data_IF_202172238009
#
_entry.id   IF_202172238009
#
_cell.length_a   1.000
_cell.length_b   1.000
_cell.length_c   1.000
_cell.angle_alpha   90.00
_cell.angle_beta   90.00
_cell.angle_gamma   90.00
#
_symmetry.space_group_name_H-M   'P 1'
#
loop_
_entity.id
_entity.type
_entity.pdbx_description
1 polymer ?
#
# COMPACT_ATOMS: atom_id res chain seq x y z
N UNK A 1 7.37 -10.47 22.47
CA UNK A 1 7.79 -8.82 22.49
C UNK A 1 9.03 -8.74 23.21
N UNK A 2 10.13 -8.20 22.39
CA UNK A 2 11.57 -8.15 22.97
C UNK A 2 12.21 -7.53 22.02
N UNK A 3 13.08 -5.98 22.73
CA UNK A 3 14.08 -5.10 22.12
C UNK A 3 15.35 -6.14 21.77
N UNK A 4 15.42 -5.86 20.51
CA UNK A 4 16.90 -6.70 20.27
C UNK A 4 17.97 -5.29 19.75
N UNK A 5 19.28 -5.91 20.03
CA UNK A 5 20.60 -4.51 19.38
C UNK A 5 21.25 -5.72 18.76
N UNK A 6 22.34 -5.28 17.72
CA UNK A 6 23.07 -6.13 17.29
C UNK A 6 24.62 -5.24 17.58
N UNK A 7 25.76 -6.06 17.09
CA UNK A 7 26.57 -5.42 18.11
C UNK A 7 27.35 -4.20 16.60
N UNK A 8 28.17 -2.87 16.87
CA UNK A 8 28.30 -1.96 16.26
C UNK A 8 29.43 -2.05 15.38
N UNK A 9 28.50 -2.45 14.04
CA UNK A 9 29.57 -2.78 12.77
C UNK A 9 29.39 -1.87 11.81
N UNK A 10 28.61 -0.72 11.96
CA UNK A 10 28.31 -0.06 10.47
C UNK A 10 29.02 1.27 10.71
N UNK A 11 30.27 1.47 9.59
CA UNK A 11 30.88 2.66 9.96
C UNK A 11 30.02 3.92 9.46
N UNK A 12 29.56 4.97 10.20
CA UNK A 12 29.54 6.12 10.06
C UNK A 12 29.96 7.62 10.73
N UNK A 13 29.97 8.53 10.51
CA UNK A 13 30.04 9.65 11.11
C UNK A 13 31.47 9.58 11.97
N UNK A 14 32.51 8.93 11.94
CA UNK A 14 33.40 8.74 12.78
C UNK A 14 33.38 7.54 13.70
N UNK A 15 32.21 6.77 13.81
CA UNK A 15 32.38 5.72 14.76
C UNK A 15 31.43 4.53 13.98
N UNK A 16 31.18 3.47 14.65
CA UNK A 16 30.38 2.11 14.14
C UNK A 16 28.71 2.42 14.90
N UNK A 17 27.86 2.09 14.31
CA UNK A 17 26.31 1.75 14.91
C UNK A 17 25.78 0.66 15.31
N UNK A 18 24.80 0.60 15.95
CA UNK A 18 24.35 -0.70 15.88
C UNK A 18 22.83 -0.41 15.41
N UNK A 19 21.90 -1.61 15.07
CA UNK A 19 20.15 -1.32 15.26
C UNK A 19 19.79 -1.82 16.23
N UNK A 20 18.62 -0.64 16.78
CA UNK A 20 17.94 -1.70 18.07
C UNK A 20 15.78 -2.04 16.96
N UNK A 21 15.74 -3.17 17.46
CA UNK A 21 14.42 -3.53 16.41
C UNK A 21 13.72 -3.70 17.92
N UNK A 22 12.12 -4.17 17.15
CA UNK A 22 10.93 -5.05 18.17
C UNK A 22 10.93 -5.94 17.37
N UNK A 23 10.91 -7.44 17.63
CA UNK A 23 9.94 -8.37 17.22
C UNK A 23 8.30 -8.02 16.85
N UNK A 24 7.60 -7.10 16.89
CA UNK A 24 6.40 -7.05 17.48
C UNK A 24 5.37 -5.49 17.36
N UNK A 25 6.47 -4.76 18.13
CA UNK A 25 5.73 -3.57 17.26
C UNK A 25 6.72 -2.05 17.57
N UNK A 26 6.31 -1.44 16.50
CA UNK A 26 7.14 0.30 16.49
C UNK A 26 6.92 1.02 18.02
N UNK A 27 5.50 1.02 18.41
CA UNK A 27 5.20 1.32 19.27
C UNK A 27 6.04 1.73 20.39
N UNK A 28 6.48 0.30 21.08
CA UNK A 28 7.07 -0.38 21.78
C UNK A 28 9.02 0.39 21.64
N UNK A 29 9.02 0.13 20.33
CA UNK A 29 10.48 0.70 19.93
C UNK A 29 10.71 2.01 20.75
N UNK A 30 9.56 2.48 20.06
CA UNK A 30 9.45 4.30 20.25
C UNK A 30 9.44 4.47 21.62
N UNK A 31 8.91 3.47 22.19
CA UNK A 31 8.57 4.01 24.12
C UNK A 31 10.01 2.96 24.79
N UNK A 32 10.63 2.44 24.45
CA UNK A 32 11.93 1.44 25.10
C UNK A 32 13.18 3.08 24.50
N UNK A 33 13.11 3.98 23.04
CA UNK A 33 13.84 4.57 23.10
C UNK A 33 13.77 6.30 23.31
N UNK A 34 12.56 6.86 23.80
CA UNK A 34 12.47 7.64 24.48
C UNK A 34 12.71 7.40 25.73
N UNK A 35 12.52 5.97 27.20
CA UNK A 35 12.82 5.85 27.75
C UNK A 35 14.69 6.02 27.89
N UNK A 36 14.82 5.42 26.94
CA UNK A 36 16.82 5.10 27.01
C UNK A 36 17.11 6.55 26.09
N UNK A 37 16.57 7.47 26.07
CA UNK A 37 17.14 9.15 25.14
C UNK A 37 17.93 8.89 24.02
N UNK A 38 17.65 7.93 23.46
CA UNK A 38 17.37 7.89 21.85
C UNK A 38 17.02 8.98 21.65
N UNK A 39 17.56 9.52 20.65
CA UNK A 39 17.12 10.73 19.93
C UNK A 39 15.98 10.22 18.61
N UNK A 40 14.63 10.90 18.52
CA UNK A 40 13.73 10.69 17.89
C UNK A 40 14.26 10.41 15.97
N UNK A 41 15.60 11.01 15.72
CA UNK A 41 15.66 11.28 14.76
C UNK A 41 17.00 10.09 14.05
N UNK A 42 16.91 9.28 14.87
CA UNK A 42 17.81 7.64 14.83
C UNK A 42 17.03 7.17 14.62
N UNK A 43 15.66 7.36 14.38
CA UNK A 43 14.67 6.24 13.82
C UNK A 43 15.07 5.72 12.61
N UNK A 44 14.77 5.13 11.64
CA UNK A 44 14.77 4.41 10.10
C UNK A 44 14.06 3.73 9.65
N UNK A 45 12.55 4.11 10.03
CA UNK A 45 11.35 3.48 9.69
C UNK A 45 10.70 2.06 10.11
N UNK A 46 12.09 1.28 10.74
CA UNK A 46 11.36 -0.22 11.36
C UNK A 46 13.13 -0.34 12.67
N UNK A 47 13.94 0.54 12.40
CA UNK A 47 14.45 0.23 13.58
C UNK A 47 15.51 1.86 14.31
N UNK A 48 15.79 1.83 15.01
CA UNK A 48 17.05 3.19 15.17
C UNK A 48 18.39 2.50 15.22
N UNK A 49 19.39 3.90 14.72
CA UNK A 49 20.41 3.52 14.79
C UNK A 49 21.17 3.80 15.94
N UNK A 50 21.71 3.40 16.68
CA UNK A 50 22.67 3.73 18.01
C UNK A 50 24.38 3.84 17.91
N UNK A 51 24.61 5.04 18.04
CA UNK A 51 26.26 5.09 18.31
C UNK A 51 26.88 3.52 19.08
N UNK A 52 27.97 3.27 19.04
CA UNK A 52 28.69 2.03 19.79
C UNK A 52 28.56 2.42 21.22
N UNK A 53 28.99 3.54 21.61
CA UNK A 53 29.26 3.98 23.07
C UNK A 53 27.70 3.86 23.44
N UNK A 54 26.84 3.72 22.74
CA UNK A 54 25.59 3.30 23.52
C UNK A 54 24.91 1.95 23.61
N UNK A 55 25.01 1.30 23.34
CA UNK A 55 25.38 0.17 23.16
C UNK A 55 25.06 -0.97 24.38
N UNK A 56 25.98 -1.15 25.80
CA UNK A 56 25.90 -0.92 26.69
C UNK A 56 24.87 -0.65 27.39
N UNK A 57 24.62 0.79 27.80
CA UNK A 57 23.58 1.00 28.12
C UNK A 57 22.43 0.73 27.78
N UNK A 58 21.77 0.61 26.63
CA UNK A 58 20.80 -0.06 26.10
C UNK A 58 20.41 -1.80 26.57
N UNK A 59 21.79 -2.41 26.83
CA UNK A 59 21.43 -3.50 26.87
C UNK A 59 21.08 -3.93 28.70
N UNK A 60 21.75 -2.61 29.16
CA UNK A 60 21.48 -2.54 30.53
C UNK A 60 20.10 -2.16 30.96
N UNK A 61 19.53 -1.48 29.52
CA UNK A 61 17.86 -1.17 30.04
C UNK A 61 17.05 -2.38 29.58
N UNK A 62 17.40 -3.28 28.82
CA UNK A 62 16.38 -4.58 28.74
C UNK A 62 16.38 -5.08 27.16
N UNK A 63 17.97 -3.90 26.37
CA UNK A 63 17.56 -4.43 25.06
C UNK A 63 18.47 -5.94 25.03
N UNK A 64 18.16 -6.93 24.20
CA UNK A 64 18.36 -7.76 23.99
C UNK A 64 19.51 -8.47 22.78
N UNK A 65 20.74 -8.65 23.62
CA UNK A 65 22.03 -8.37 22.30
C UNK A 65 21.82 -9.94 21.50
N UNK A 66 21.78 -9.64 20.04
CA UNK A 66 21.99 -10.45 19.11
C UNK A 66 22.66 -10.36 17.70
N UNK A 67 23.41 -11.10 16.84
CA UNK A 67 23.81 -10.80 15.82
C UNK A 67 23.11 -10.00 14.34
N UNK A 68 23.87 -9.28 14.03
CA UNK A 68 23.19 -8.69 12.86
C UNK A 68 22.68 -9.41 12.12
N UNK A 69 23.07 -10.60 11.86
CA UNK A 69 21.92 -11.87 11.07
C UNK A 69 20.96 -11.93 12.27
N UNK A 70 20.55 -11.83 13.00
CA UNK A 70 19.41 -12.13 13.52
C UNK A 70 18.50 -11.03 13.74
N UNK A 71 19.27 -10.29 14.23
CA UNK A 71 18.52 -8.61 13.71
C UNK A 71 17.63 -8.65 12.46
N UNK A 72 18.63 -9.32 11.64
CA UNK A 72 17.61 -9.24 10.17
C UNK A 72 16.79 -9.70 9.80
N UNK A 73 16.99 -11.13 10.22
CA UNK A 73 16.25 -12.09 10.24
C UNK A 73 14.69 -11.83 11.24
N UNK A 74 15.00 -11.32 12.71
CA UNK A 74 13.49 -11.36 13.46
C UNK A 74 13.07 -10.30 12.70
N UNK A 75 13.78 -8.89 12.68
CA UNK A 75 12.63 -8.08 11.88
C UNK A 75 12.33 -8.61 10.76
N UNK A 76 12.83 -9.04 9.79
CA UNK A 76 11.92 -10.00 8.66
C UNK A 76 10.84 -10.54 9.16
N UNK A 77 10.83 -11.66 10.26
CA UNK A 77 9.77 -12.61 10.79
C UNK A 77 8.90 -11.51 11.66
N UNK A 78 9.09 -10.53 12.08
CA UNK A 78 8.31 -9.59 12.65
C UNK A 78 7.35 -9.06 11.60
N UNK A 79 7.52 -8.93 10.31
CA UNK A 79 6.53 -8.34 9.31
C UNK A 79 6.67 -6.72 9.75
N UNK A 80 7.78 -6.36 10.74
CA UNK A 80 8.07 -4.64 10.79
C UNK A 80 9.00 -4.33 9.54
N UNK A 81 9.82 -5.09 9.25
CA UNK A 81 11.09 -4.59 7.84
C UNK A 81 10.04 -3.64 6.93
N UNK A 82 10.91 -2.90 6.51
CA UNK A 82 10.60 -2.10 5.04
C UNK A 82 11.69 -2.35 4.67
N UNK A 83 11.30 -3.05 3.46
CA UNK A 83 12.47 -3.19 2.65
C UNK A 83 13.12 -2.05 1.28
N UNK A 84 14.16 -2.00 1.26
CA UNK A 84 14.76 -0.91 0.15
C UNK A 84 13.62 -0.76 -0.72
N UNK A 85 13.26 -1.78 -1.35
CA UNK A 85 12.72 -1.54 -2.38
C UNK A 85 11.25 -0.99 -2.54
N UNK A 86 10.57 -0.95 -1.02
CA UNK A 86 9.42 -0.08 -0.61
C UNK A 86 9.64 1.17 -0.06
N UNK A 87 10.86 1.58 -0.45
CA UNK A 87 11.26 3.02 -0.37
C UNK A 87 10.41 3.79 -0.81
N UNK A 88 9.93 4.43 -0.36
CA UNK A 88 8.74 5.62 -1.27
C UNK A 88 9.90 6.53 -2.15
N UNK A 89 11.53 6.81 -2.40
CA UNK A 89 12.15 7.08 -3.14
C UNK A 89 12.14 6.33 -4.05
N UNK A 90 12.63 4.43 -4.08
CA UNK A 90 12.91 4.00 -4.71
C UNK A 90 11.20 3.72 -5.32
N UNK A 91 9.98 3.84 -5.24
CA UNK A 91 8.69 3.82 -5.44
C UNK A 91 8.86 5.02 -6.69
N UNK A 92 8.91 6.23 -6.08
CA UNK A 92 8.78 7.09 -7.33
C UNK A 92 9.24 7.11 -8.10
N UNK A 93 10.72 6.84 -8.73
CA UNK A 93 11.59 6.39 -9.63
C UNK A 93 10.86 5.35 -10.86
N UNK A 94 10.68 4.57 -10.05
CA UNK A 94 10.16 3.04 -10.47
C UNK A 94 8.30 3.22 -11.49
N UNK A 95 7.77 3.67 -10.81
CA UNK A 95 6.21 4.29 -11.15
C UNK A 95 6.63 5.21 -12.48
N UNK A 96 7.38 6.40 -12.08
CA UNK A 96 7.46 6.93 -12.96
C UNK A 96 8.00 6.23 -14.73
N UNK A 97 8.95 5.27 -14.33
CA UNK A 97 9.20 4.49 -15.77
C UNK A 97 8.29 3.80 -16.05
N UNK A 98 7.24 3.34 -15.36
CA UNK A 98 6.13 2.61 -15.54
C UNK A 98 5.12 3.49 -16.74
N UNK A 99 5.14 4.32 -15.72
CA UNK A 99 4.44 5.46 -16.32
C UNK A 99 4.49 5.90 -17.83
N UNK A 100 6.00 6.51 -18.04
CA UNK A 100 6.82 6.89 -19.89
C UNK A 100 6.56 5.65 -20.15
N UNK A 101 6.11 4.15 -19.99
CA UNK A 101 6.37 3.15 -20.79
C UNK A 101 5.26 2.87 -21.68
N UNK A 102 3.96 3.71 -20.95
CA UNK A 102 2.48 4.05 -21.57
C UNK A 102 2.52 4.81 -22.53
N UNK A 103 3.54 5.51 -22.64
CA UNK A 103 3.19 6.98 -23.77
C UNK A 103 3.17 6.31 -25.53
N UNK A 104 3.89 5.27 -25.50
CA UNK A 104 3.55 4.29 -26.96
C UNK A 104 5.48 5.06 -27.67
N UNK A 105 5.87 4.57 -28.31
CA UNK A 105 6.88 4.62 -28.67
C UNK A 105 6.92 6.04 -29.74
N UNK A 106 7.65 7.21 -29.43
CA UNK A 106 8.53 8.68 -30.23
C UNK A 106 7.43 9.18 -30.03
N UNK A 107 7.20 9.55 -28.83
CA UNK A 107 7.04 10.84 -27.79
C UNK A 107 8.19 12.13 -27.00
N UNK A 108 9.13 12.37 -28.21
CA UNK A 108 10.01 13.16 -27.39
C UNK A 108 9.49 14.80 -28.04
N UNK A 109 8.30 15.17 -27.69
CA UNK A 109 7.49 16.58 -28.53
C UNK A 109 6.61 17.19 -27.03
N UNK A 110 6.06 18.15 -27.29
CA UNK A 110 5.03 18.74 -26.35
C UNK A 110 4.30 17.96 -26.02
N UNK A 111 3.51 16.88 -26.25
CA UNK A 111 2.51 15.65 -26.06
C UNK A 111 3.35 14.50 -24.83
N UNK A 112 4.54 14.37 -24.63
CA UNK A 112 5.75 13.64 -24.11
C UNK A 112 5.76 14.52 -22.51
N UNK A 113 6.00 15.51 -23.29
CA UNK A 113 6.28 16.82 -22.03
C UNK A 113 4.70 16.86 -21.16
N UNK A 114 3.90 17.13 -21.71
CA UNK A 114 2.45 16.84 -21.05
C UNK A 114 1.99 15.25 -20.46
N UNK A 115 2.82 14.48 -21.04
CA UNK A 115 2.51 12.67 -20.55
C UNK A 115 3.35 12.68 -19.42
N UNK A 116 4.53 13.21 -19.44
CA UNK A 116 5.59 13.11 -18.16
C UNK A 116 4.98 14.39 -17.04
N UNK A 117 4.75 15.07 -17.39
CA UNK A 117 3.78 15.66 -16.55
C UNK A 117 2.67 14.89 -15.40
N UNK A 118 1.98 14.28 -16.17
CA UNK A 118 0.76 13.73 -15.35
C UNK A 118 1.37 12.38 -14.58
N UNK A 119 2.13 11.92 -15.01
CA UNK A 119 3.20 10.91 -14.68
C UNK A 119 2.96 11.34 -13.17
N UNK A 120 4.21 12.86 -13.19
CA UNK A 120 4.91 13.48 -11.94
C UNK A 120 3.56 13.87 -11.01
N UNK A 121 2.42 13.95 -11.47
CA UNK A 121 1.20 15.09 -10.56
C UNK A 121 0.60 13.69 -9.92
N UNK A 122 0.53 12.53 -10.15
CA UNK A 122 0.18 11.27 -10.09
C UNK A 122 1.11 10.77 -8.40
N UNK A 123 1.88 10.49 -9.29
CA UNK A 123 3.01 10.27 -7.95
C UNK A 123 3.16 11.24 -6.79
N UNK A 124 3.14 12.79 -7.25
CA UNK A 124 3.11 13.01 -6.46
C UNK A 124 1.51 13.26 -5.10
N UNK A 125 0.53 13.14 -6.08
CA UNK A 125 -1.23 12.59 -4.96
C UNK A 125 -0.56 11.62 -4.14
N UNK A 126 -0.05 10.19 -4.64
CA UNK A 126 -0.03 9.15 -4.02
C UNK A 126 0.89 9.09 -2.97
N UNK A 127 2.01 10.39 -2.59
CA UNK A 127 2.94 10.72 -1.88
C UNK A 127 2.18 11.24 -1.13
N UNK A 128 1.21 12.04 -0.77
CA UNK A 128 0.78 12.97 0.11
C UNK A 128 0.54 12.57 1.87
N UNK A 129 0.92 13.22 1.94
CA UNK A 129 1.32 12.65 3.47
C UNK A 129 0.31 12.25 4.90
N UNK A 130 -0.93 12.03 4.34
CA UNK A 130 -1.90 11.84 5.17
C UNK A 130 -2.52 10.58 4.48
N UNK A 131 -1.69 9.89 3.70
CA UNK A 131 -1.74 8.81 3.10
C UNK A 131 -0.64 7.55 3.10
N UNK A 132 -1.04 6.75 3.97
CA UNK A 132 -0.64 5.27 4.44
C UNK A 132 -0.81 4.21 4.11
N UNK A 133 -2.07 3.43 3.50
CA UNK A 133 -2.65 2.51 2.59
C UNK A 133 -2.78 2.91 1.24
N UNK A 134 -3.86 3.86 1.32
CA UNK A 134 -3.40 4.52 0.05
C UNK A 134 -2.55 5.23 -0.34
N UNK A 135 -1.57 5.22 -0.49
CA UNK A 135 0.12 5.52 -1.47
C UNK A 135 0.79 4.63 -2.28
N UNK A 136 1.95 5.51 -2.61
CA UNK A 136 2.87 4.50 -3.41
C UNK A 136 2.75 3.51 -3.75
N UNK A 137 2.89 2.46 -2.47
CA UNK A 137 3.00 1.18 -2.38
C UNK A 137 1.71 0.08 -3.11
N UNK A 138 1.00 0.83 -2.32
CA UNK A 138 -0.50 0.59 -2.95
C UNK A 138 -1.03 0.51 -4.42
N UNK A 139 -0.21 1.69 -4.97
CA UNK A 139 -0.89 1.60 -6.53
C UNK A 139 0.72 0.57 -6.88
N UNK A 140 1.53 0.53 -6.35
CA UNK A 140 2.25 -0.81 -7.31
C UNK A 140 2.26 -2.06 -7.35
N UNK A 141 1.27 -2.02 -6.21
CA UNK A 141 0.31 -3.52 -6.00
C UNK A 141 -0.41 -3.21 -6.90
N UNK A 142 -1.55 -2.85 -7.26
CA UNK A 142 -2.37 -2.58 -8.10
C UNK A 142 -1.92 -2.74 -9.46
N UNK A 143 -0.81 -2.20 -9.84
CA UNK A 143 0.05 -1.93 -11.59
C UNK A 143 0.29 -3.71 -11.45
N UNK A 144 0.83 -4.17 -10.29
CA UNK A 144 1.69 -5.66 -10.46
C UNK A 144 0.23 -6.65 -10.50
N UNK A 145 -0.59 -6.52 -9.70
CA UNK A 145 -1.87 -7.78 -9.34
C UNK A 145 -2.32 -8.14 -10.89
N UNK A 146 -3.01 -6.86 -11.60
CA UNK A 146 -3.66 -6.09 -12.52
C UNK A 146 -2.68 -6.92 -14.23
N UNK A 147 -1.50 -6.55 -14.00
CA UNK A 147 -0.72 -7.13 -14.99
C UNK A 147 -0.28 -8.63 -15.09
N UNK A 148 -0.53 -9.31 -13.92
CA UNK A 148 -0.10 -10.91 -14.08
C UNK A 148 -1.72 -11.25 -14.08
N UNK A 149 -2.66 -10.75 -13.63
CA UNK A 149 -3.89 -11.15 -13.91
C UNK A 149 -3.92 -11.23 -15.69
N UNK A 150 -3.78 -9.89 -16.04
CA UNK A 150 -3.35 -9.62 -17.97
C UNK A 150 -3.09 -10.73 -18.45
N UNK A 151 -1.17 -11.09 -17.99
CA UNK A 151 -0.95 -12.31 -18.32
C UNK A 151 -1.29 -13.56 -18.09
N UNK A 152 -2.06 -13.84 -16.82
CA UNK A 152 -2.62 -15.08 -16.90
C UNK A 152 -4.25 -15.15 -18.12
N UNK A 153 -4.45 -14.07 -18.94
CA UNK A 153 -5.78 -13.90 -19.61
C UNK A 153 -6.55 -13.60 -19.57
N UNK A 154 -6.85 -13.13 -18.37
CA UNK A 154 -7.98 -12.48 -17.91
C UNK A 154 -8.82 -11.64 -18.38
N UNK A 155 -8.03 -10.66 -19.36
CA UNK A 155 -8.81 -9.24 -19.97
C UNK A 155 -9.63 -9.87 -21.34
N UNK A 156 -9.17 -11.14 -21.44
CA UNK A 156 -10.17 -11.66 -22.66
C UNK A 156 -10.05 -10.77 -23.87
N UNK A 157 -8.88 -10.48 -24.29
CA UNK A 157 -8.94 -9.69 -25.49
C UNK A 157 -8.87 -8.23 -25.27
N UNK A 158 -9.56 -7.41 -24.22
CA UNK A 158 -9.75 -6.52 -23.83
C UNK A 158 -8.21 -5.94 -23.60
N UNK A 159 -7.47 -4.36 -24.04
CA UNK A 159 -6.37 -3.76 -24.06
C UNK A 159 -6.24 -3.35 -22.47
N UNK A 160 -4.71 -3.71 -22.40
CA UNK A 160 -4.35 -3.66 -20.67
C UNK A 160 -3.87 -2.26 -20.63
N UNK A 161 -3.41 -1.20 -21.49
CA UNK A 161 -3.44 0.04 -21.37
C UNK A 161 -4.50 1.27 -20.29
N UNK A 162 -6.00 0.78 -20.39
CA UNK A 162 -7.09 1.25 -19.83
C UNK A 162 -6.89 0.83 -17.98
N UNK A 163 -6.73 -0.29 -17.89
CA UNK A 163 -6.62 -0.69 -17.42
C UNK A 163 -5.73 -0.53 -15.55
N UNK A 164 -3.89 -0.29 -16.57
CA UNK A 164 -3.43 0.23 -16.10
C UNK A 164 -3.51 1.59 -15.98
N UNK A 165 -3.95 2.57 -16.91
CA UNK A 165 -3.99 3.95 -16.18
C UNK A 165 -5.14 4.19 -15.18
N UNK A 166 -6.45 3.40 -15.41
CA UNK A 166 -7.44 3.20 -14.41
C UNK A 166 -6.91 3.21 -13.02
N UNK A 167 -5.72 2.15 -12.51
CA UNK A 167 -5.15 1.72 -11.56
C UNK A 167 -4.20 3.34 -10.96
N UNK A 168 -3.73 3.85 -12.06
CA UNK A 168 -3.21 5.18 -11.24
C UNK A 168 -3.68 5.90 -11.13
N UNK A 169 -5.22 5.98 -11.42
CA UNK A 169 -6.29 7.45 -11.27
C UNK A 169 -7.18 7.13 -10.43
N UNK A 170 -7.18 5.88 -10.22
CA UNK A 170 -8.84 5.06 -8.80
C UNK A 170 -8.70 6.19 -7.54
N UNK A 171 -7.32 6.27 -6.87
CA UNK A 171 -7.76 6.61 -5.27
C UNK A 171 -6.78 8.30 -5.83
N UNK A 172 -6.59 8.71 -7.11
CA UNK A 172 -5.41 9.80 -7.21
C UNK A 172 -6.05 10.81 -6.28
N UNK A 173 -7.43 11.21 -6.38
CA UNK A 173 -7.99 12.00 -4.93
C UNK A 173 -8.31 11.09 -3.80
N UNK A 174 -7.91 12.02 -3.34
CA UNK A 174 -8.64 10.75 -1.84
C UNK A 174 -8.64 11.91 -0.75
N UNK A 175 -9.89 12.46 -0.28
CA UNK A 175 -10.51 12.54 1.13
C UNK A 175 -10.85 11.71 2.06
N UNK A 176 -11.18 10.45 1.83
CA UNK A 176 -11.69 9.81 2.67
C UNK A 176 -13.54 9.17 2.16
N UNK A 177 -13.84 9.66 1.24
CA UNK A 177 -15.34 10.00 0.84
C UNK A 177 -15.47 9.40 -0.30
N UNK A 178 -15.76 8.16 -0.02
CA UNK A 178 -16.24 6.88 -1.06
C UNK A 178 -17.65 7.55 -1.80
N UNK A 179 -17.23 7.11 -3.24
CA UNK A 179 -18.41 7.21 -4.58
C UNK A 179 -17.74 8.75 -4.55
N UNK A 180 -17.42 9.88 -4.18
CA UNK A 180 -17.14 10.99 -4.39
C UNK A 180 -15.70 11.49 -4.75
N UNK A 181 -14.66 10.59 -4.12
CA UNK A 181 -13.41 10.34 -4.74
C UNK A 181 -12.94 9.64 -5.49
N UNK A 182 -13.76 8.70 -6.18
CA UNK A 182 -13.56 8.10 -7.41
C UNK A 182 -14.31 8.79 -8.25
N UNK A 183 -15.20 9.20 -8.01
CA UNK A 183 -16.09 10.54 -9.17
C UNK A 183 -15.00 11.52 -9.88
N UNK A 184 -14.14 12.21 -8.85
CA UNK A 184 -13.08 13.24 -8.64
C UNK A 184 -12.06 12.71 -9.63
N UNK A 185 -11.32 11.86 -9.16
CA UNK A 185 -10.58 10.65 -9.79
C UNK A 185 -10.78 10.50 -11.25
N UNK A 186 -12.18 9.86 -11.94
CA UNK A 186 -12.40 9.40 -13.05
C UNK A 186 -12.57 11.17 -13.48
N UNK A 187 -13.12 12.22 -12.87
CA UNK A 187 -12.85 13.42 -13.38
C UNK A 187 -11.54 14.06 -13.70
N UNK A 188 -10.60 13.91 -12.86
CA UNK A 188 -8.78 14.11 -13.23
C UNK A 188 -8.77 13.61 -14.18
N UNK A 189 -8.78 12.17 -14.37
CA UNK A 189 -8.21 11.33 -15.49
C UNK A 189 -8.80 11.82 -16.71
N UNK A 190 -10.23 11.73 -17.18
CA UNK A 190 -10.52 12.78 -18.33
C UNK A 190 -10.23 13.99 -18.59
N UNK A 191 -9.79 15.13 -17.28
CA UNK A 191 -9.10 16.24 -17.61
C UNK A 191 -7.54 16.14 -18.02
N UNK A 192 -6.94 15.34 -17.42
CA UNK A 192 -5.41 14.92 -17.79
C UNK A 192 -4.99 14.28 -18.92
N UNK A 193 -5.69 13.54 -19.53
CA UNK A 193 -5.88 12.55 -20.70
C UNK A 193 -6.12 13.15 -22.06
N UNK A 194 -7.28 14.08 -21.71
CA UNK A 194 -7.97 15.10 -22.83
C UNK A 194 -6.53 15.29 -23.50
N UNK A 195 -6.88 15.09 -25.45
CA UNK A 195 -6.23 15.67 -26.04
C UNK A 195 -4.68 14.44 -26.44
N UNK A 196 -4.50 13.89 -25.05
CA UNK A 196 -3.40 12.96 -25.04
C UNK A 196 -3.40 11.38 -25.28
N UNK A 197 -4.99 10.91 -25.66
CA UNK A 197 -5.12 9.83 -25.80
C UNK A 197 -6.31 10.07 -26.51
N UNK A 198 -7.06 8.82 -27.32
CA UNK A 198 -7.93 8.87 -28.13
C UNK A 198 -9.44 8.91 -27.10
N UNK A 199 -10.25 9.60 -27.30
CA UNK A 199 -11.51 10.05 -26.38
C UNK A 199 -12.37 8.53 -25.97
N UNK A 200 -12.37 7.87 -26.85
CA UNK A 200 -12.95 6.33 -26.38
C UNK A 200 -12.20 5.43 -24.88
N UNK A 201 -10.85 5.54 -25.82
CA UNK A 201 -10.00 5.39 -24.40
C UNK A 201 -9.91 6.27 -23.06
N UNK A 202 -9.85 7.17 -22.94
CA UNK A 202 -10.31 8.30 -21.86
C UNK A 202 -11.53 8.17 -21.25
N UNK A 203 -12.86 7.76 -21.64
CA UNK A 203 -13.72 7.29 -21.30
C UNK A 203 -14.03 6.22 -20.77
N UNK A 204 -13.08 5.31 -21.47
CA UNK A 204 -13.06 3.45 -20.85
C UNK A 204 -12.33 3.74 -19.77
N UNK A 205 -11.17 4.48 -19.33
CA UNK A 205 -10.14 4.83 -18.16
C UNK A 205 -11.10 5.41 -17.06
N UNK A 206 -12.10 6.47 -17.25
CA UNK A 206 -13.21 7.35 -16.88
C UNK A 206 -13.76 5.91 -15.93
N UNK A 207 -14.27 5.37 -16.83
CA UNK A 207 -15.33 4.02 -16.21
C UNK A 207 -14.41 3.32 -15.44
N UNK A 208 -13.76 3.13 -15.74
CA UNK A 208 -13.19 1.88 -15.12
C UNK A 208 -12.61 2.41 -13.50
N UNK A 209 -12.19 3.34 -13.03
CA UNK A 209 -11.77 4.36 -12.20
C UNK A 209 -13.23 4.44 -11.44
N UNK A 210 -14.92 4.93 -12.18
CA UNK A 210 -16.07 5.03 -11.27
C UNK A 210 -16.57 3.63 -10.66
N UNK A 211 -15.97 2.75 -11.37
CA UNK A 211 -16.45 1.43 -11.22
C UNK A 211 -15.39 0.38 -9.49
N UNK A 212 -14.55 1.47 -9.35
CA UNK A 212 -13.77 1.10 -8.33
C UNK A 212 -14.47 1.37 -6.81
N UNK A 213 -15.63 2.74 -6.86
CA UNK A 213 -16.30 2.61 -5.54
C UNK A 213 -17.19 1.71 -5.06
N UNK A 214 -17.65 0.36 -5.96
CA UNK A 214 -18.63 -0.12 -5.59
C UNK A 214 -17.82 -1.72 -5.55
N UNK A 215 -16.58 -2.12 -5.86
CA UNK A 215 -15.78 -3.44 -6.53
C UNK A 215 -16.72 -4.18 -7.24
N UNK A 216 -17.54 -3.89 -7.62
CA UNK A 216 -18.71 -4.68 -8.44
C UNK A 216 -18.92 -4.40 -10.15
N UNK A 217 -18.12 -5.16 -11.10
CA UNK A 217 -18.14 -5.12 -11.91
C UNK A 217 -19.52 -5.85 -12.92
N UNK A 218 -19.67 -5.24 -13.56
CA UNK A 218 -20.71 -5.91 -14.39
C UNK A 218 -20.58 -8.07 -15.08
N UNK A 219 -21.34 -8.19 -15.27
CA UNK A 219 -20.87 -9.54 -15.64
C UNK A 219 -20.33 -9.21 -17.37
N UNK A 220 -19.31 -9.85 -17.39
CA UNK A 220 -18.57 -9.87 -18.63
C UNK A 220 -17.12 -8.46 -18.68
N UNK A 221 -17.40 -7.66 -17.88
CA UNK A 221 -16.34 -6.66 -18.03
C UNK A 221 -15.32 -6.91 -17.38
N UNK A 222 -14.57 -7.84 -18.24
CA UNK A 222 -13.17 -8.53 -17.94
C UNK A 222 -11.93 -7.24 -17.71
N UNK A 223 -12.17 -6.19 -18.15
CA UNK A 223 -11.31 -4.94 -17.48
C UNK A 223 -11.24 -4.45 -16.15
N UNK A 224 -12.95 -4.61 -16.35
CA UNK A 224 -13.49 -3.77 -14.57
C UNK A 224 -13.22 -4.99 -13.57
N UNK A 225 -13.33 -6.49 -13.77
CA UNK A 225 -13.01 -7.57 -13.22
C UNK A 225 -11.07 -7.56 -12.64
N UNK A 226 -10.16 -6.97 -13.55
CA UNK A 226 -9.09 -7.42 -13.55
C UNK A 226 -8.71 -5.84 -12.28
N UNK A 227 -9.27 -4.61 -12.57
CA UNK A 227 -8.95 -3.59 -11.71
C UNK A 227 -9.54 -3.67 -10.61
N UNK A 228 -10.72 -4.70 -10.15
CA UNK A 228 -11.30 -4.91 -8.93
C UNK A 228 -10.39 -5.52 -8.17
N UNK A 229 -10.34 -6.81 -9.03
CA UNK A 229 -9.55 -7.93 -8.25
C UNK A 229 -8.39 -7.43 -8.11
N UNK A 230 -7.24 -6.75 -8.80
CA UNK A 230 -6.20 -6.29 -8.54
C UNK A 230 -6.42 -4.95 -7.21
N UNK A 231 -6.87 -4.45 -7.19
CA UNK A 231 -7.35 -3.72 -6.02
C UNK A 231 -7.54 -4.28 -4.73
N UNK A 232 -8.65 -5.74 -4.30
CA UNK A 232 -8.50 -6.34 -3.28
C UNK A 232 -8.02 -7.26 -3.29
N UNK A 233 -7.08 -7.84 -4.12
CA UNK A 233 -6.32 -9.07 -3.62
C UNK A 233 -5.19 -8.62 -1.72
N UNK A 234 -5.11 -7.30 -1.40
CA UNK A 234 -4.51 -7.24 -0.89
C UNK A 234 -5.33 -8.15 1.11
N UNK A 235 -6.72 -7.96 0.17
CA UNK A 235 -7.75 -8.77 1.65
C UNK A 235 -7.10 -10.36 1.90
N UNK A 236 -6.20 -10.82 0.81
CA UNK A 236 -5.96 -12.61 0.34
C UNK A 236 -4.97 -12.39 1.32
N UNK A 237 -3.61 -11.64 1.64
CA UNK A 237 -2.54 -11.74 2.23
C UNK A 237 -2.25 -12.86 3.09
N UNK A 238 -1.32 -13.17 3.59
CA UNK A 238 -0.93 -13.61 4.61
C UNK A 238 -1.05 -12.81 5.70
N UNK A 239 -2.02 -13.54 7.23
CA UNK A 239 -2.45 -12.90 7.66
C UNK A 239 -1.97 -11.88 8.62
N UNK A 240 -0.32 -11.79 8.61
CA UNK A 240 0.11 -10.84 9.06
C UNK A 240 0.38 -9.40 7.93
N UNK A 241 0.79 -9.57 7.17
CA UNK A 241 0.36 -8.72 6.58
C UNK A 241 -0.96 -8.08 5.85
N UNK A 242 -1.50 -8.60 6.04
CA UNK A 242 -3.16 -8.13 6.30
C UNK A 242 -3.51 -7.74 7.40
N UNK A 243 -2.96 -7.46 8.62
CA UNK A 243 -2.98 -6.96 10.28
C UNK A 243 -2.31 -5.51 9.69
N UNK A 244 -1.17 -5.61 8.99
CA UNK A 244 -0.52 -4.07 8.47
C UNK A 244 -1.41 -3.33 7.43
N UNK A 245 -1.81 -3.88 6.55
CA UNK A 245 -3.27 -3.23 5.83
C UNK A 245 -3.89 -2.82 6.72
N UNK A 246 -4.63 -3.56 7.86
CA UNK A 246 -5.53 -2.87 8.17
C UNK A 246 -5.21 -1.84 8.81
N UNK A 247 -4.17 -2.34 9.88
CA UNK A 247 -3.58 -1.12 10.73
C UNK A 247 -3.04 0.38 9.90
N UNK A 248 -2.62 0.28 8.33
CA UNK A 248 -2.48 1.29 7.19
C UNK A 248 -3.84 1.76 7.19
N UNK A 249 -4.91 1.66 6.50
CA UNK A 249 -6.03 2.20 6.75
C UNK A 249 -6.98 2.47 8.08
N UNK A 250 -5.76 2.05 8.90
CA UNK A 250 -7.11 3.20 10.29
C UNK A 250 -6.10 4.39 10.52
N UNK A 251 -4.76 4.21 10.05
CA UNK A 251 -3.89 5.25 10.00
C UNK A 251 -4.43 6.39 8.92
N UNK A 252 -5.17 6.06 7.75
CA UNK A 252 -5.76 7.16 6.76
C UNK A 252 -6.73 7.41 7.44
N UNK A 253 -7.52 7.00 8.31
CA UNK A 253 -8.82 7.50 9.06
C UNK A 253 -8.85 8.15 10.56
N UNK A 254 -7.41 8.15 10.85
CA UNK A 254 -6.63 8.90 11.79
C UNK A 254 -7.88 9.76 12.70
N UNK A 255 -7.87 10.93 11.53
CA UNK A 255 -9.04 11.85 11.76
C UNK A 255 -10.33 11.49 12.31
N UNK A 256 -10.90 10.50 12.44
CA UNK A 256 -12.30 9.83 12.10
C UNK A 256 -12.19 9.41 13.91
N UNK A 257 -12.95 9.37 14.65
CA UNK A 257 -12.80 8.52 15.81
C UNK A 257 -13.22 7.13 15.90
N UNK A 258 -12.71 6.47 17.29
CA UNK A 258 -12.93 5.29 17.15
C UNK A 258 -14.27 4.21 16.75
N UNK A 259 -15.10 4.52 17.37
CA UNK A 259 -16.13 4.21 17.18
C UNK A 259 -16.57 4.22 16.29
N UNK A 260 -16.60 5.45 14.97
CA UNK A 260 -17.61 5.41 13.77
C UNK A 260 -16.21 4.93 13.13
N UNK A 261 -14.93 5.16 12.98
CA UNK A 261 -14.28 3.95 12.61
C UNK A 261 -14.68 2.35 12.27
N UNK A 262 -14.43 1.88 13.19
CA UNK A 262 -14.97 0.77 13.82
C UNK A 262 -16.08 0.45 13.07
N UNK A 263 -17.34 1.30 13.04
CA UNK A 263 -18.50 0.80 12.55
C UNK A 263 -18.16 1.00 11.03
N UNK A 264 -17.98 2.01 10.49
CA UNK A 264 -17.71 2.05 9.15
C UNK A 264 -16.80 1.10 8.10
N UNK A 265 -15.55 0.53 8.74
CA UNK A 265 -15.13 -0.25 8.38
C UNK A 265 -15.69 -1.63 8.47
N UNK A 266 -16.49 -1.90 9.47
CA UNK A 266 -16.89 -3.04 10.09
C UNK A 266 -18.19 -3.14 8.72
N UNK A 267 -19.04 -2.11 8.36
CA UNK A 267 -19.79 -2.32 7.36
C UNK A 267 -19.43 -2.18 5.80
N UNK A 268 -17.90 -1.66 5.42
CA UNK A 268 -17.59 -1.92 4.67
C UNK A 268 -17.33 -3.88 4.41
N UNK A 269 -16.43 -3.97 5.26
CA UNK A 269 -16.00 -5.72 5.02
C UNK A 269 -17.53 -6.68 5.14
N UNK A 270 -18.56 -6.06 5.74
CA UNK A 270 -19.87 -6.95 5.68
C UNK A 270 -20.51 -6.68 4.45
N UNK A 271 -20.17 -5.85 3.47
CA UNK A 271 -20.79 -5.34 1.91
C UNK A 271 -19.73 -6.49 1.49
N UNK A 272 -18.32 -6.30 1.30
CA UNK A 272 -17.77 -7.58 0.79
C UNK A 272 -17.91 -8.57 1.10
N UNK A 273 -18.22 -9.23 2.06
CA UNK A 273 -18.35 -10.79 2.38
C UNK A 273 -19.73 -11.02 2.12
N UNK A 274 -20.94 -9.97 2.10
CA UNK A 274 -22.29 -10.45 1.33
C UNK A 274 -22.50 -10.45 -0.19
N UNK A 275 -21.27 -9.72 -0.90
CA UNK A 275 -21.24 -10.04 -2.22
C UNK A 275 -21.22 -11.70 -2.68
N UNK A 276 -21.81 -12.37 -3.74
CA UNK A 276 -21.80 -13.39 -3.81
C UNK A 276 -20.23 -13.93 -4.55
N UNK A 277 -19.25 -12.74 -5.21
CA UNK A 277 -18.51 -13.63 -5.74
C UNK A 277 -17.41 -12.12 -4.89
N UNK A 278 -16.19 -12.92 -4.20
CA UNK A 278 -15.53 -11.09 -4.07
C UNK A 278 -14.39 -10.60 -5.38
N UNK A 279 -13.80 -11.84 -5.96
CA UNK A 279 -12.91 -11.91 -6.78
C UNK A 279 -13.66 -12.21 -7.96
N UNK A 280 -13.63 -11.45 -8.93
CA UNK A 280 -14.41 -11.46 -10.28
C UNK A 280 -14.02 -12.08 -11.64
N UNK A 281 -12.59 -12.57 -11.28
CA UNK A 281 -11.50 -12.97 -12.42
C UNK A 281 -11.52 -14.85 -12.19
N UNK A 282 -11.06 -15.42 -12.58
CA UNK A 282 -11.24 -16.98 -12.77
C UNK A 282 -9.98 -16.98 -11.52
N UNK A 283 -8.86 -16.53 -11.84
CA UNK A 283 -7.82 -16.45 -11.20
C UNK A 283 -7.67 -16.11 -9.66
N UNK A 284 -8.50 -14.83 -9.58
CA UNK A 284 -8.63 -14.15 -8.36
C UNK A 284 -9.44 -15.08 -7.62
N UNK A 285 -10.67 -15.61 -8.08
CA UNK A 285 -11.49 -16.65 -7.15
C UNK A 285 -10.84 -17.49 -6.61
N UNK A 286 -10.35 -18.05 -7.46
CA UNK A 286 -9.65 -19.77 -7.00
C UNK A 286 -8.45 -19.31 -6.23
N UNK A 287 -7.55 -18.36 -6.59
CA UNK A 287 -6.17 -18.49 -5.40
C UNK A 287 -6.31 -17.29 -4.28
N UNK A 288 -7.88 -16.54 -4.12
CA UNK A 288 -7.26 -15.56 -3.10
C UNK A 288 -8.99 -15.39 -2.50
N UNK A 289 -9.95 -15.88 -2.77
CA UNK A 289 -11.85 -15.80 -1.94
C UNK A 289 -11.14 -16.35 -0.74
N UNK A 290 -10.80 -17.79 -0.54
CA UNK A 290 -11.28 -18.28 0.59
C UNK A 290 -9.94 -17.57 1.71
N UNK A 291 -9.02 -17.26 1.35
CA UNK A 291 -8.14 -15.90 2.03
C UNK A 291 -8.44 -14.90 2.46
N UNK A 292 -9.05 -14.28 1.84
CA UNK A 292 -9.51 -13.28 2.15
C UNK A 292 -10.65 -13.49 3.02
N UNK A 293 -11.69 -14.21 2.52
CA UNK A 293 -13.30 -14.35 3.45
C UNK A 293 -12.41 -14.69 5.29
N UNK A 294 -11.61 -15.58 5.13
CA UNK A 294 -11.06 -16.08 6.03
C UNK A 294 -10.48 -15.04 7.06
N UNK A 295 -9.45 -13.68 6.19
CA UNK A 295 -8.96 -11.94 6.94
C UNK A 295 -10.19 -11.59 7.04
N UNK A 296 -10.85 -11.38 6.54
CA UNK A 296 -11.76 -10.49 6.66
C UNK A 296 -12.75 -10.71 7.84
N UNK A 297 -13.18 -12.30 7.92
CA UNK A 297 -13.96 -12.85 9.09
C UNK A 297 -12.32 -12.54 10.11
N UNK A 298 -11.66 -12.69 10.63
CA UNK A 298 -11.37 -12.37 11.40
C UNK A 298 -11.00 -10.75 11.86
N UNK A 299 -10.33 -9.82 11.33
CA UNK A 299 -10.84 -8.14 11.14
C UNK A 299 -12.30 -8.24 11.83
N UNK A 300 -13.45 -8.94 11.29
CA UNK A 300 -14.68 -8.51 12.23
C UNK A 300 -15.32 -8.91 13.25
N UNK A 301 -14.24 -10.14 13.54
CA UNK A 301 -14.18 -10.64 15.19
C UNK A 301 -13.86 -9.49 15.94
N UNK A 302 -12.33 -8.91 15.52
CA UNK A 302 -11.94 -7.96 16.58
C UNK A 302 -12.70 -6.79 16.28
N UNK A 303 -13.00 -6.07 15.52
CA UNK A 303 -13.78 -5.19 15.36
C UNK A 303 -15.11 -5.05 16.20
N UNK A 304 -15.58 -6.22 16.43
CA UNK A 304 -17.53 -6.42 17.22
C UNK A 304 -16.76 -6.55 18.73
N UNK A 305 -15.38 -7.20 19.35
CA UNK A 305 -15.12 -7.14 20.29
C UNK A 305 -14.32 -5.75 20.34
N UNK A 306 -13.76 -4.62 20.02
CA UNK A 306 -13.83 -3.32 20.54
C UNK A 306 -14.73 -2.32 19.89
N UNK A 307 -15.94 -2.82 19.76
CA UNK A 307 -16.96 -1.90 19.36
C UNK A 307 -17.69 -2.07 20.52
N UNK A 308 -17.66 -3.05 21.64
CA UNK A 308 -18.19 -3.27 22.61
C UNK A 308 -17.32 -2.29 24.02
N UNK A 309 -16.68 -1.97 23.76
CA UNK A 309 -15.77 -1.49 24.91
C UNK A 309 -15.60 0.26 24.48
#
# INVERSE_FOLDING_TARGET
MTIYIDPPVWPAHGTVFSHVISDESLEELHAFARGAGIRARAFDRDHYDVPAQRVQDLVRQGAVPVSGHDVARILAASGLRVKARDRPEKLRGSLLRRWRAMAGPGRNDAAGDAWEAVGQDLVQRWSEPHRHYHALPHLLSVLRVSHALAQAGELRGAPYRPVALAAWFHDAVYAGNAGQDEQQSAHLAQQQLDGLLPDDEVEEVARLVRGTATHSPWEGDAAGAVLTDADLEVLARPAHEYLRYAAQVRADYAHVGEQDFIRGRAAVLRTLMAAPRLFHTHTGELQWDAAARKNISAELKDLEVRGRH
#
